data_IF_930429314864
#
_entry.id   IF_930429314864
#
_cell.length_a   1.000
_cell.length_b   1.000
_cell.length_c   1.000
_cell.angle_alpha   90.00
_cell.angle_beta   90.00
_cell.angle_gamma   90.00
#
_symmetry.space_group_name_H-M   'P 1'
#
loop_
_entity.id
_entity.type
_entity.pdbx_description
1 polymer ?
#
# COMPACT_ATOMS: atom_id res chain seq x y z
N UNK A 1 30.82 -48.81 -29.71
CA UNK A 1 32.49 -48.26 -28.89
C UNK A 1 31.66 -47.28 -27.50
N UNK A 2 31.43 -48.60 -26.09
CA UNK A 2 31.16 -48.08 -25.20
C UNK A 2 32.44 -48.23 -24.19
N UNK A 3 32.57 -47.22 -23.51
CA UNK A 3 33.40 -46.90 -22.30
C UNK A 3 32.95 -47.28 -21.23
N UNK A 4 33.43 -47.98 -20.13
CA UNK A 4 32.83 -48.09 -18.79
C UNK A 4 33.04 -47.60 -17.86
N UNK A 5 32.19 -46.89 -16.69
CA UNK A 5 32.86 -46.12 -15.65
C UNK A 5 33.54 -47.08 -14.68
N UNK A 6 34.13 -47.01 -13.96
CA UNK A 6 34.39 -47.39 -12.84
C UNK A 6 33.53 -47.27 -11.45
N UNK A 7 33.82 -48.56 -10.70
CA UNK A 7 32.92 -48.81 -9.60
C UNK A 7 34.02 -47.86 -8.22
N UNK A 8 33.49 -47.34 -7.47
CA UNK A 8 34.15 -46.95 -6.23
C UNK A 8 33.07 -47.32 -4.80
N UNK A 9 34.31 -48.23 -4.25
CA UNK A 9 33.86 -49.37 -3.71
C UNK A 9 33.41 -48.23 -1.97
N UNK A 10 32.39 -48.35 -1.33
CA UNK A 10 32.55 -47.39 0.48
C UNK A 10 32.96 -49.16 1.34
N UNK A 11 33.67 -48.52 2.26
CA UNK A 11 33.97 -49.61 3.16
C UNK A 11 33.30 -48.78 4.53
N UNK A 12 33.01 -49.71 5.15
CA UNK A 12 32.28 -48.99 6.78
C UNK A 12 33.12 -48.75 7.41
N UNK A 13 32.88 -47.89 8.18
CA UNK A 13 33.63 -47.51 9.16
C UNK A 13 33.24 -48.16 10.90
N UNK A 14 33.90 -49.21 11.47
CA UNK A 14 33.41 -49.42 13.06
C UNK A 14 33.19 -48.54 13.93
N UNK A 15 31.80 -48.43 14.73
CA UNK A 15 32.05 -47.53 16.08
C UNK A 15 32.46 -48.60 17.34
N UNK A 16 33.64 -47.65 17.79
CA UNK A 16 34.03 -47.77 18.86
C UNK A 16 33.10 -47.22 20.19
N UNK A 17 33.25 -47.74 21.10
CA UNK A 17 31.99 -47.88 21.93
C UNK A 17 33.63 -47.31 22.87
N UNK A 18 33.40 -45.67 23.89
CA UNK A 18 33.97 -45.33 24.87
C UNK A 18 32.65 -45.69 26.07
N UNK A 19 32.76 -46.36 26.97
CA UNK A 19 32.08 -46.31 28.25
C UNK A 19 32.79 -45.23 29.28
N UNK A 20 32.33 -43.70 29.78
CA UNK A 20 33.05 -43.18 30.58
C UNK A 20 31.68 -42.62 31.66
N UNK A 21 32.14 -43.03 32.82
CA UNK A 21 31.27 -42.90 34.25
C UNK A 21 30.45 -41.69 34.11
N UNK A 22 29.37 -42.22 34.93
CA UNK A 22 28.26 -41.49 35.74
C UNK A 22 28.78 -40.77 36.69
N UNK A 23 28.96 -39.08 36.87
CA UNK A 23 28.77 -38.72 37.99
C UNK A 23 27.61 -37.85 38.65
N UNK A 24 27.08 -38.65 39.65
CA UNK A 24 25.33 -37.79 40.15
C UNK A 24 25.37 -36.84 40.92
N UNK A 25 25.03 -35.75 40.18
CA UNK A 25 24.66 -34.61 40.69
C UNK A 25 22.97 -34.87 40.86
N UNK A 26 22.46 -33.82 42.29
CA UNK A 26 21.89 -34.13 43.09
C UNK A 26 20.73 -33.32 42.24
N UNK A 27 19.43 -34.04 42.39
CA UNK A 27 17.87 -33.31 42.05
C UNK A 27 17.48 -32.51 43.62
N UNK A 28 17.80 -31.14 43.69
CA UNK A 28 16.56 -29.97 43.65
C UNK A 28 15.29 -29.84 43.28
N UNK A 29 14.65 -30.46 43.70
CA UNK A 29 13.05 -30.20 43.70
C UNK A 29 12.51 -28.53 43.64
N UNK A 30 12.39 -27.89 42.51
CA UNK A 30 11.44 -26.84 42.58
C UNK A 30 10.14 -26.34 42.71
N UNK A 31 9.66 -26.12 44.19
CA UNK A 31 8.09 -25.62 44.17
C UNK A 31 7.50 -24.85 43.69
N UNK A 32 6.36 -25.07 43.45
CA UNK A 32 5.64 -24.24 42.12
C UNK A 32 5.13 -22.90 43.01
N UNK A 33 5.41 -22.17 42.63
CA UNK A 33 5.35 -20.63 42.63
C UNK A 33 4.34 -19.88 42.05
N UNK A 34 3.21 -19.66 42.03
CA UNK A 34 1.46 -18.54 41.74
C UNK A 34 1.23 -19.06 40.25
N UNK A 35 0.20 -19.65 40.06
CA UNK A 35 -0.66 -19.58 39.07
C UNK A 35 -1.36 -17.98 39.80
N UNK A 36 -1.14 -16.93 39.06
CA UNK A 36 -2.12 -15.84 38.84
C UNK A 36 -3.39 -15.73 38.22
N UNK A 37 -4.12 -15.86 38.96
CA UNK A 37 -5.55 -15.98 38.35
C UNK A 37 -6.10 -14.88 37.54
N UNK A 38 -6.22 -14.93 35.73
CA UNK A 38 -6.94 -14.43 35.17
C UNK A 38 -8.32 -14.30 35.03
N UNK A 39 -8.72 -13.90 35.99
CA UNK A 39 -10.55 -13.79 36.01
C UNK A 39 -11.07 -13.74 34.90
N UNK A 40 -12.13 -14.58 34.59
CA UNK A 40 -12.66 -14.28 33.47
C UNK A 40 -14.28 -13.49 34.07
N UNK A 41 -13.89 -12.59 33.23
CA UNK A 41 -15.36 -11.46 33.67
C UNK A 41 -15.69 -10.54 32.25
N UNK A 42 -17.37 -10.99 31.95
CA UNK A 42 -18.07 -10.97 31.05
C UNK A 42 -17.44 -10.44 29.44
N UNK A 43 -17.76 -11.85 28.55
CA UNK A 43 -18.18 -11.66 26.95
C UNK A 43 -20.06 -11.53 27.23
N UNK A 44 -20.50 -10.70 27.58
CA UNK A 44 -22.39 -10.85 27.23
C UNK A 44 -22.77 -9.40 27.22
N UNK A 45 -22.34 -8.65 26.68
CA UNK A 45 -23.28 -7.88 25.72
C UNK A 45 -23.98 -7.75 24.12
N UNK A 46 -25.13 -8.87 24.59
CA UNK A 46 -25.57 -8.10 23.08
C UNK A 46 -26.55 -7.21 22.70
N UNK A 47 -25.53 -6.71 21.57
CA UNK A 47 -26.26 -5.54 21.15
C UNK A 47 -27.64 -6.37 19.89
N UNK A 48 -28.60 -6.44 20.27
CA UNK A 48 -30.07 -6.47 19.63
C UNK A 48 -30.08 -5.54 18.64
N UNK A 49 -29.22 -5.63 17.25
CA UNK A 49 -29.94 -4.89 16.46
C UNK A 49 -31.21 -5.52 15.57
N UNK A 50 -32.46 -4.52 15.52
CA UNK A 50 -34.02 -4.61 15.46
C UNK A 50 -33.87 -4.02 14.13
N UNK A 51 -33.87 -5.30 13.04
CA UNK A 51 -33.86 -4.70 11.43
C UNK A 51 -35.44 -4.89 11.23
N UNK A 52 -36.40 -3.89 11.65
CA UNK A 52 -37.86 -3.36 11.44
C UNK A 52 -37.61 -3.08 9.60
N UNK A 53 -38.10 -4.82 9.27
CA UNK A 53 -38.66 -4.50 7.66
C UNK A 53 -40.13 -4.31 7.68
N UNK A 54 -40.31 -3.45 7.12
CA UNK A 54 -41.75 -2.79 6.43
C UNK A 54 -41.68 -3.40 4.57
N UNK A 55 -42.52 -3.69 4.51
CA UNK A 55 -43.17 -4.89 3.66
C UNK A 55 -44.36 -3.76 2.80
N UNK A 56 -44.26 -2.39 2.13
CA UNK A 56 -45.17 -2.47 1.19
C UNK A 56 -45.50 -2.93 0.02
N UNK A 57 -45.93 -3.40 -0.13
CA UNK A 57 -46.74 -4.14 -1.56
C UNK A 57 -47.14 -2.90 -2.01
N UNK A 58 -47.36 -2.50 -3.49
CA UNK A 58 -48.23 -1.90 -4.54
C UNK A 58 -47.98 -2.52 -5.77
N UNK A 59 -49.05 -3.19 -6.26
CA UNK A 59 -49.00 -3.73 -7.49
C UNK A 59 -49.40 -2.45 -8.60
N UNK A 60 -48.95 -2.50 -9.62
CA UNK A 60 -49.29 -1.96 -10.66
C UNK A 60 -48.20 -1.86 -12.05
N UNK A 61 -49.22 -2.63 -12.92
CA UNK A 61 -49.60 -2.88 -14.25
C UNK A 61 -48.48 -1.96 -15.49
N UNK A 62 -47.87 -2.61 -16.34
CA UNK A 62 -47.33 -2.51 -17.16
C UNK A 62 -48.38 -1.69 -18.68
N UNK A 63 -48.35 -0.81 -18.95
CA UNK A 63 -48.68 -1.64 -21.00
C UNK A 63 -48.01 -0.90 -22.08
N UNK A 64 -48.25 -1.51 -23.31
CA UNK A 64 -47.52 -2.65 -24.21
C UNK A 64 -46.63 -0.95 -25.27
N UNK A 65 -45.68 -1.53 -25.55
CA UNK A 65 -45.35 -1.39 -27.25
C UNK A 65 -46.10 -0.26 -27.89
N UNK A 66 -45.47 0.54 -28.98
CA UNK A 66 -45.60 1.16 -30.29
C UNK A 66 -44.71 1.66 -30.77
N UNK A 67 -44.41 0.57 -32.01
CA UNK A 67 -43.66 0.60 -32.94
C UNK A 67 -43.90 2.20 -33.65
N UNK A 68 -42.99 3.02 -34.24
CA UNK A 68 -42.83 4.06 -35.01
C UNK A 68 -42.00 4.74 -35.93
N UNK A 69 -41.80 3.51 -37.65
CA UNK A 69 -41.26 3.62 -38.29
C UNK A 69 -41.39 5.25 -39.25
N UNK A 70 -40.08 6.17 -39.23
CA UNK A 70 -40.37 6.95 -39.99
C UNK A 70 -39.48 7.58 -40.81
N UNK A 71 -39.16 7.27 -41.88
CA UNK A 71 -38.60 7.08 -43.10
C UNK A 71 -38.50 8.88 -44.20
N UNK A 72 -37.97 9.92 -43.83
CA UNK A 72 -38.08 11.16 -43.84
C UNK A 72 -36.69 11.51 -44.78
N UNK A 73 -37.05 11.46 -46.27
CA UNK A 73 -35.83 11.45 -47.46
C UNK A 73 -36.23 13.15 -47.93
N UNK A 74 -35.00 14.17 -47.52
CA UNK A 74 -35.14 15.71 -48.29
C UNK A 74 -34.30 16.01 -48.67
N UNK A 75 -33.73 15.55 -49.47
CA UNK A 75 -32.80 16.67 -50.94
C UNK A 75 -33.15 18.23 -50.97
N UNK A 76 -32.27 19.03 -50.46
CA UNK A 76 -31.95 20.45 -50.79
C UNK A 76 -30.98 21.21 -50.96
N UNK A 77 -30.67 21.54 -51.93
CA UNK A 77 -29.48 22.60 -52.48
C UNK A 77 -30.07 24.13 -52.15
N UNK A 78 -28.70 24.57 -52.10
CA UNK A 78 -28.83 26.23 -52.00
C UNK A 78 -27.53 26.72 -50.81
N UNK A 79 -26.79 27.16 -52.20
CA UNK A 79 -26.32 28.39 -52.06
C UNK A 79 -24.91 29.04 -51.25
N UNK A 80 -23.71 29.23 -51.48
CA UNK A 80 -22.83 30.21 -50.83
C UNK A 80 -23.66 31.41 -50.98
N UNK A 81 -22.90 31.64 -50.04
CA UNK A 81 -22.67 33.55 -49.52
C UNK A 81 -21.61 33.82 -48.66
N UNK A 82 -20.36 34.06 -48.83
CA UNK A 82 -19.16 34.61 -48.47
C UNK A 82 -19.42 35.62 -47.95
N UNK A 83 -19.30 36.14 -46.58
CA UNK A 83 -19.66 36.68 -45.43
C UNK A 83 -18.36 36.93 -44.38
N UNK A 84 -17.31 37.45 -45.07
CA UNK A 84 -16.37 37.68 -44.13
C UNK A 84 -16.51 38.75 -43.21
N UNK A 85 -17.07 38.68 -41.99
CA UNK A 85 -16.94 39.48 -41.12
C UNK A 85 -15.68 39.11 -40.09
N UNK A 86 -14.64 40.04 -39.80
CA UNK A 86 -13.44 40.21 -38.82
C UNK A 86 -13.83 40.71 -38.15
N UNK A 87 -14.04 40.00 -36.85
CA UNK A 87 -14.34 40.26 -35.23
C UNK A 87 -12.63 40.28 -34.68
N UNK A 88 -12.02 41.00 -34.36
CA UNK A 88 -10.94 41.32 -34.14
C UNK A 88 -11.50 40.15 -32.07
N UNK A 89 -10.14 39.06 -32.45
CA UNK A 89 -9.64 37.92 -31.39
C UNK A 89 -9.47 38.82 -30.35
N UNK A 90 -10.01 39.05 -29.65
CA UNK A 90 -10.01 39.45 -28.34
C UNK A 90 -8.59 38.09 -27.54
N UNK A 91 -7.62 38.56 -26.85
CA UNK A 91 -7.02 37.77 -26.45
C UNK A 91 -7.44 37.00 -25.26
N UNK A 92 -7.54 35.19 -25.23
CA UNK A 92 -8.29 34.48 -24.33
C UNK A 92 -6.75 35.14 -23.35
N UNK A 93 -7.05 35.69 -22.41
CA UNK A 93 -6.08 35.87 -21.06
C UNK A 93 -6.74 34.22 -20.76
N UNK A 94 -6.19 33.06 -20.65
CA UNK A 94 -6.01 32.17 -19.90
C UNK A 94 -5.07 31.86 -19.20
N UNK A 95 -4.66 32.76 -18.24
CA UNK A 95 -4.09 33.08 -17.02
C UNK A 95 -4.19 32.61 -16.23
N UNK A 96 -4.47 31.14 -16.02
CA UNK A 96 -3.90 30.53 -14.61
C UNK A 96 -3.15 29.13 -15.00
N UNK A 97 -2.28 29.30 -15.56
CA UNK A 97 -1.31 28.38 -15.14
C UNK A 97 -1.47 27.69 -13.91
N UNK A 98 -1.36 26.52 -13.90
CA UNK A 98 -1.60 25.94 -12.51
C UNK A 98 -0.54 25.48 -12.80
N UNK A 99 0.97 25.83 -11.27
CA UNK A 99 2.25 25.15 -11.26
C UNK A 99 2.42 24.09 -11.91
N UNK A 100 3.76 23.36 -12.60
CA UNK A 100 3.53 21.94 -12.85
C UNK A 100 3.94 21.11 -11.62
N UNK A 101 2.82 20.34 -11.98
CA UNK A 101 2.93 19.12 -10.23
C UNK A 101 4.25 18.24 -11.00
N UNK A 102 4.88 18.17 -9.67
CA UNK A 102 6.27 16.84 -9.68
C UNK A 102 5.87 16.19 -9.98
N UNK A 103 4.48 15.05 -9.54
CA UNK A 103 4.61 13.69 -9.90
C UNK A 103 2.97 14.06 -10.68
N UNK A 104 3.15 13.16 -11.73
CA UNK A 104 1.83 12.92 -12.07
C UNK A 104 1.35 10.99 -11.92
N UNK A 105 1.49 10.03 -11.59
CA UNK A 105 1.67 9.02 -10.82
C UNK A 105 2.32 8.59 -9.62
N UNK A 106 1.47 8.45 -8.63
CA UNK A 106 2.21 8.08 -7.23
C UNK A 106 2.33 6.96 -6.71
N UNK A 107 3.14 6.32 -5.80
CA UNK A 107 2.55 5.16 -5.22
C UNK A 107 2.67 5.72 -3.46
N UNK A 108 1.45 5.96 -2.78
CA UNK A 108 1.56 6.14 -1.28
C UNK A 108 1.66 4.88 -0.96
N UNK A 109 2.69 4.54 0.18
CA UNK A 109 3.21 3.31 1.14
C UNK A 109 2.58 3.80 2.30
N UNK A 110 1.72 3.25 3.44
CA UNK A 110 0.99 3.56 4.48
C UNK A 110 1.38 2.35 5.40
N UNK A 111 2.19 2.75 6.38
CA UNK A 111 2.04 2.07 7.44
C UNK A 111 1.05 1.35 8.02
N UNK A 112 0.72 0.18 8.34
CA UNK A 112 -0.08 -0.70 9.37
C UNK A 112 -0.46 0.10 10.53
N UNK A 113 0.90 0.28 11.28
CA UNK A 113 1.04 0.68 12.42
C UNK A 113 0.28 2.54 12.52
N UNK A 114 0.53 2.82 11.58
CA UNK A 114 0.45 4.45 11.80
C UNK A 114 -1.37 4.09 11.18
N UNK A 115 -2.31 2.99 10.99
CA UNK A 115 -3.80 3.07 11.33
C UNK A 115 -4.20 2.98 12.17
N UNK A 116 -3.73 2.42 13.48
CA UNK A 116 -4.14 2.18 14.91
C UNK A 116 -4.49 3.35 15.36
N UNK A 117 -3.66 4.43 15.37
CA UNK A 117 -3.70 5.75 16.12
C UNK A 117 -3.20 5.38 17.54
N UNK A 118 -4.19 6.58 18.04
CA UNK A 118 -3.92 6.26 19.76
C UNK A 118 -4.69 5.70 20.31
N UNK A 119 -5.73 5.16 19.85
CA UNK A 119 -6.84 4.05 20.49
C UNK A 119 -6.66 2.65 20.49
N UNK A 120 -7.42 2.02 20.81
CA UNK A 120 -7.02 0.55 21.48
C UNK A 120 -7.65 -0.67 20.31
N UNK A 121 -8.13 0.41 19.35
CA UNK A 121 -8.53 -0.49 18.81
C UNK A 121 -7.49 -0.36 17.25
N UNK A 122 -7.23 -1.54 16.60
CA UNK A 122 -6.54 -2.08 15.46
C UNK A 122 -6.56 -0.72 14.64
N UNK A 123 -7.50 -0.64 14.39
CA UNK A 123 -8.00 0.71 13.28
C UNK A 123 -8.55 1.96 13.58
N UNK A 124 -7.88 3.34 13.34
CA UNK A 124 -8.72 4.29 13.90
C UNK A 124 -9.35 4.60 12.86
N UNK A 125 -10.45 4.96 13.00
CA UNK A 125 -11.20 5.57 11.45
C UNK A 125 -11.40 7.00 11.15
N UNK A 126 -10.70 8.21 12.33
CA UNK A 126 -10.04 9.10 12.50
C UNK A 126 -9.34 9.61 11.40
N UNK A 127 -7.96 8.47 11.50
CA UNK A 127 -6.54 8.25 10.92
C UNK A 127 -6.84 8.06 9.45
N UNK A 128 -7.49 6.82 9.15
CA UNK A 128 -8.26 6.40 7.37
C UNK A 128 -8.89 7.89 7.33
N UNK A 129 -9.92 8.55 7.46
CA UNK A 129 -10.84 9.58 6.94
C UNK A 129 -9.85 10.99 7.02
N UNK A 130 -8.44 10.94 7.49
CA UNK A 130 -7.61 11.67 7.50
C UNK A 130 -7.07 11.44 5.66
N UNK A 131 -6.45 10.29 5.42
CA UNK A 131 -5.84 10.22 4.69
C UNK A 131 -6.80 10.02 3.73
N UNK A 132 -7.47 9.40 3.43
CA UNK A 132 -8.69 9.78 2.01
C UNK A 132 -8.94 11.34 2.04
N UNK A 133 -9.50 12.21 2.96
CA UNK A 133 -9.40 13.32 2.73
C UNK A 133 -8.05 14.34 2.15
N UNK A 134 -7.07 13.39 2.31
CA UNK A 134 -5.76 14.25 1.85
C UNK A 134 -5.37 13.68 0.05
N UNK A 135 -6.01 12.13 0.31
CA UNK A 135 -5.42 11.56 -1.43
C UNK A 135 -6.66 12.15 -1.83
N UNK A 136 -8.32 12.39 -1.46
CA UNK A 136 -9.24 13.16 -2.68
C UNK A 136 -8.90 14.32 -2.72
N UNK A 137 -8.00 15.66 -2.23
CA UNK A 137 -7.25 16.75 -2.36
C UNK A 137 -6.82 16.87 -3.39
N UNK A 138 -5.77 15.69 -3.88
CA UNK A 138 -4.46 15.25 -5.13
C UNK A 138 -4.85 14.72 -5.92
N UNK A 139 -5.98 13.97 -6.22
CA UNK A 139 -6.64 13.30 -6.89
C UNK A 139 -7.65 14.43 -8.09
N UNK A 140 -8.06 15.01 -6.88
CA UNK A 140 -8.96 16.50 -7.99
C UNK A 140 -8.31 17.53 -8.09
N UNK A 141 -6.69 17.55 -8.49
CA UNK A 141 -5.67 18.11 -9.22
C UNK A 141 -5.31 17.20 -10.66
N UNK A 142 -5.66 15.77 -10.51
CA UNK A 142 -5.45 14.83 -11.63
C UNK A 142 -4.20 14.08 -11.22
N UNK A 143 -3.37 13.97 -10.00
CA UNK A 143 -2.34 13.33 -9.94
C UNK A 143 -3.06 11.69 -9.67
N UNK A 144 -2.93 10.76 -10.47
CA UNK A 144 -3.13 9.56 -10.26
C UNK A 144 -2.33 9.08 -9.04
N UNK A 145 -3.19 8.54 -8.28
CA UNK A 145 -2.37 7.63 -7.04
C UNK A 145 -2.77 6.24 -6.26
N UNK A 146 -1.74 5.82 -6.14
CA UNK A 146 -1.99 4.34 -6.21
C UNK A 146 -1.37 4.09 -4.31
N UNK A 147 -1.54 2.87 -3.51
CA UNK A 147 -1.75 2.97 -2.36
C UNK A 147 -1.27 0.98 -1.75
N UNK A 148 -0.16 1.22 -1.35
CA UNK A 148 0.17 -0.08 -0.82
C UNK A 148 0.12 0.31 0.76
N UNK A 149 -0.54 -0.84 1.62
CA UNK A 149 -1.13 -0.45 2.85
C UNK A 149 -0.50 -1.76 3.50
N UNK A 150 0.21 -1.46 4.72
CA UNK A 150 0.95 -2.21 5.94
C UNK A 150 -0.57 -3.37 6.81
N UNK A 151 0.12 -4.26 7.22
CA UNK A 151 -1.04 -4.94 8.16
C UNK A 151 -0.10 -5.23 9.77
N UNK A 152 0.44 -4.54 10.31
CA UNK A 152 1.31 -4.21 11.21
C UNK A 152 0.57 -3.82 12.40
N UNK A 153 -0.67 -3.30 12.58
CA UNK A 153 -1.65 -2.64 12.99
C UNK A 153 -2.46 -3.89 13.63
N UNK A 154 -2.34 -5.34 12.61
CA UNK A 154 -3.53 -6.33 13.25
C UNK A 154 -2.40 -7.15 13.77
N UNK A 155 -1.59 -7.97 12.96
CA UNK A 155 -1.03 -8.79 12.92
C UNK A 155 0.89 -8.51 12.58
N UNK A 156 1.48 -8.95 13.00
CA UNK A 156 2.98 -8.66 12.53
C UNK A 156 3.64 -10.07 12.55
N UNK A 157 3.39 -10.92 11.49
CA UNK A 157 4.03 -11.94 10.87
C UNK A 157 5.77 -12.53 11.89
N UNK A 158 6.67 -11.53 11.55
CA UNK A 158 7.94 -11.62 12.20
C UNK A 158 7.88 -11.90 13.94
N UNK A 159 7.06 -11.02 14.61
CA UNK A 159 6.83 -11.66 16.17
C UNK A 159 6.41 -12.63 16.60
N UNK A 160 5.16 -13.57 15.63
CA UNK A 160 4.30 -14.74 16.16
C UNK A 160 5.55 -16.01 14.91
N UNK A 161 6.57 -15.61 14.44
CA UNK A 161 6.82 -17.25 13.67
C UNK A 161 7.81 -17.51 15.08
N UNK A 162 8.26 -18.76 15.46
CA UNK A 162 8.72 -19.03 16.30
C UNK A 162 8.47 -19.24 17.63
N UNK A 163 7.35 -17.87 18.11
CA UNK A 163 6.80 -18.08 19.65
C UNK A 163 5.85 -19.17 19.45
N UNK A 164 5.30 -19.47 18.98
CA UNK A 164 3.30 -20.27 18.77
C UNK A 164 4.11 -21.31 17.76
N UNK A 165 5.05 -22.31 17.75
CA UNK A 165 5.10 -23.03 16.66
C UNK A 165 4.65 -22.81 15.38
N UNK A 166 4.41 -21.38 14.59
CA UNK A 166 4.12 -21.14 13.68
C UNK A 166 5.31 -21.06 12.42
N UNK A 167 5.11 -21.53 12.03
CA UNK A 167 6.57 -20.98 10.48
C UNK A 167 6.19 -20.07 9.63
N UNK A 168 7.53 -19.20 9.67
CA UNK A 168 7.09 -18.07 9.05
C UNK A 168 6.32 -17.79 7.53
N UNK A 169 6.61 -18.78 7.02
CA UNK A 169 5.62 -18.53 5.92
C UNK A 169 4.00 -18.25 6.28
N UNK A 170 3.98 -19.28 7.18
CA UNK A 170 2.29 -19.17 7.87
C UNK A 170 1.79 -17.81 8.33
N UNK A 171 2.92 -17.69 9.22
CA UNK A 171 2.74 -16.02 9.49
C UNK A 171 2.84 -14.87 8.99
N UNK A 172 3.63 -15.54 7.74
CA UNK A 172 3.53 -13.85 6.51
C UNK A 172 2.01 -14.30 5.63
N UNK A 173 1.89 -15.06 5.88
CA UNK A 173 0.38 -14.85 5.01
C UNK A 173 -0.71 -14.52 5.91
N UNK A 174 -0.89 -15.05 7.15
CA UNK A 174 -1.59 -14.23 8.12
C UNK A 174 -1.86 -12.61 7.85
N UNK A 175 -0.02 -12.43 7.89
CA UNK A 175 0.46 -10.78 8.13
C UNK A 175 -0.37 -9.77 6.72
N UNK A 176 -0.20 -10.78 5.19
CA UNK A 176 -0.95 -10.57 4.17
C UNK A 176 -2.38 -10.32 4.12
N UNK A 177 -3.13 -11.01 4.79
CA UNK A 177 -4.42 -11.08 5.30
C UNK A 177 -4.81 -10.13 6.32
N UNK A 178 -4.04 -9.61 6.90
CA UNK A 178 -4.56 -8.48 7.79
C UNK A 178 -4.40 -7.11 6.55
N UNK A 179 -3.12 -6.91 5.74
CA UNK A 179 -3.30 -6.02 4.46
C UNK A 179 -4.26 -5.80 4.27
N UNK A 180 -5.22 -6.88 3.89
CA UNK A 180 -6.60 -7.24 3.21
C UNK A 180 -7.41 -5.96 3.65
N UNK A 181 -7.46 -6.42 5.15
CA UNK A 181 -8.09 -5.54 6.07
C UNK A 181 -8.69 -4.65 6.18
N UNK A 182 -6.88 -4.05 6.23
CA UNK A 182 -6.78 -2.69 6.10
C UNK A 182 -7.42 -1.97 5.07
N UNK A 183 -7.04 -2.41 3.48
CA UNK A 183 -7.36 -2.12 1.72
C UNK A 183 -8.78 -2.43 2.21
N UNK A 184 -9.79 -2.98 2.78
CA UNK A 184 -10.79 -2.97 2.73
C UNK A 184 -11.60 -1.82 3.19
N UNK A 185 -11.58 -1.84 4.56
CA UNK A 185 -11.73 -0.37 5.81
C UNK A 185 -11.37 0.96 4.76
N UNK A 186 -9.99 1.26 4.32
CA UNK A 186 -9.67 2.05 3.62
C UNK A 186 -10.15 2.85 1.97
N UNK A 187 -10.73 1.33 1.33
CA UNK A 187 -11.84 1.78 0.35
C UNK A 187 -12.94 2.13 0.45
N UNK A 188 -13.50 1.65 1.54
CA UNK A 188 -14.75 2.28 1.93
C UNK A 188 -15.03 3.58 2.76
N UNK A 189 -13.90 3.87 3.40
CA UNK A 189 -13.58 5.19 3.65
C UNK A 189 -13.77 6.27 2.45
N UNK A 190 -12.78 5.84 2.02
CA UNK A 190 -12.77 6.79 0.56
C UNK A 190 -13.71 6.96 -0.30
N UNK A 191 -14.64 5.56 -0.52
CA UNK A 191 -16.00 5.65 -1.54
C UNK A 191 -16.83 6.75 -0.77
N UNK A 192 -16.66 6.57 0.32
CA UNK A 192 -18.03 7.40 1.73
C UNK A 192 -17.91 8.77 0.76
N UNK A 193 -16.37 9.08 0.55
CA UNK A 193 -16.16 10.59 0.41
C UNK A 193 -16.42 10.97 -1.04
N UNK A 194 -16.98 9.72 -1.68
CA UNK A 194 -16.99 9.85 -3.06
C UNK A 194 -15.49 9.90 -4.13
N UNK A 195 -14.67 8.82 -3.24
CA UNK A 195 -13.47 9.19 -4.51
C UNK A 195 -13.51 7.46 -4.78
N UNK A 196 -13.65 7.32 -6.18
CA UNK A 196 -13.99 5.60 -6.93
C UNK A 196 -12.24 4.94 -6.50
N UNK A 197 -12.72 3.92 -5.87
CA UNK A 197 -11.28 3.13 -5.35
C UNK A 197 -11.84 1.84 -5.43
N UNK A 198 -10.16 1.44 -5.96
CA UNK A 198 -10.39 -0.48 -6.26
C UNK A 198 -9.28 -1.23 -5.50
N UNK A 199 -9.53 -1.95 -4.75
CA UNK A 199 -8.64 -3.21 -3.74
C UNK A 199 -8.45 -3.70 -5.21
N UNK A 200 -6.90 -4.43 -4.98
CA UNK A 200 -6.61 -5.57 -6.11
C UNK A 200 -5.29 -6.58 -4.73
N UNK A 201 -5.72 -7.43 -4.79
CA UNK A 201 -4.76 -8.48 -4.52
C UNK A 201 -3.82 -9.23 -4.98
N UNK A 202 -2.60 -9.59 -4.50
CA UNK A 202 -1.67 -10.28 -5.00
C UNK A 202 -1.96 -11.84 -5.37
N UNK A 203 -3.05 -12.34 -4.11
CA UNK A 203 -3.77 -13.88 -4.60
C UNK A 203 -5.11 -13.38 -5.02
N UNK A 204 -5.65 -14.47 -5.18
CA UNK A 204 -7.13 -14.25 -5.33
C UNK A 204 -8.11 -13.97 -4.21
N UNK A 205 -8.71 -13.57 -4.00
CA UNK A 205 -9.71 -12.94 -2.85
C UNK A 205 -11.48 -12.49 -3.81
N UNK A 206 -11.81 -13.12 -4.72
CA UNK A 206 -12.75 -12.39 -5.40
C UNK A 206 -13.90 -11.62 -5.35
N UNK A 207 -14.41 -12.40 -3.63
CA UNK A 207 -15.78 -12.25 -3.07
C UNK A 207 -15.32 -10.68 -2.72
N UNK A 208 -14.04 -10.18 -2.54
CA UNK A 208 -13.77 -8.91 -1.65
C UNK A 208 -12.56 -7.91 -2.23
N UNK A 209 -12.34 -8.45 -3.10
CA UNK A 209 -11.04 -7.92 -3.84
C UNK A 209 -10.99 -8.33 -5.81
N UNK A 210 -10.47 -7.05 -6.43
CA UNK A 210 -10.01 -7.59 -8.09
C UNK A 210 -8.81 -8.63 -7.80
N UNK A 211 -8.22 -9.32 -8.30
CA UNK A 211 -7.06 -10.26 -8.81
C UNK A 211 -6.03 -9.17 -9.33
N UNK A 212 -4.91 -8.91 -8.62
CA UNK A 212 -4.15 -7.65 -9.16
C UNK A 212 -3.36 -8.46 -10.48
N UNK A 213 -3.72 -7.18 -11.86
CA UNK A 213 -3.55 -7.44 -12.77
C UNK A 213 -2.74 -6.05 -13.11
N UNK A 214 -1.34 -5.93 -13.95
CA UNK A 214 -1.19 -4.71 -13.91
C UNK A 214 -1.73 -3.59 -14.58
N UNK A 215 -2.20 -4.17 -16.38
CA UNK A 215 -2.76 -3.64 -17.15
C UNK A 215 -4.05 -2.99 -16.44
N UNK A 216 -5.30 -3.69 -15.31
CA UNK A 216 -6.04 -3.28 -14.90
C UNK A 216 -6.25 -2.30 -14.35
N UNK A 217 -4.82 -2.29 -12.86
CA UNK A 217 -3.91 -1.23 -12.25
C UNK A 217 -4.45 -0.23 -12.80
N UNK A 218 -2.69 0.11 -13.84
CA UNK A 218 -2.71 0.90 -14.71
C UNK A 218 -4.65 1.81 -15.06
N UNK A 219 -5.24 1.00 -16.15
CA UNK A 219 -6.30 1.72 -16.54
C UNK A 219 -7.05 1.95 -15.52
N UNK A 220 -7.42 1.68 -14.29
CA UNK A 220 -7.85 2.26 -13.40
C UNK A 220 -7.49 3.63 -12.64
N UNK A 221 -5.88 3.89 -12.54
CA UNK A 221 -5.84 5.26 -12.25
C UNK A 221 -5.77 5.85 -13.35
N UNK A 222 -5.53 5.75 -15.01
CA UNK A 222 -5.18 6.48 -15.91
C UNK A 222 -7.35 7.06 -16.08
N UNK A 223 -8.61 6.00 -15.21
CA UNK A 223 -10.10 6.41 -15.10
C UNK A 223 -10.22 7.84 -14.15
N UNK A 224 -9.24 8.04 -13.25
CA UNK A 224 -8.87 8.73 -12.17
C UNK A 224 -9.42 8.17 -10.49
N UNK A 225 -9.37 6.60 -10.38
CA UNK A 225 -9.61 6.07 -9.48
C UNK A 225 -8.87 6.17 -8.38
N UNK A 226 -8.55 5.94 -7.07
CA UNK A 226 -7.55 5.27 -6.90
C UNK A 226 -7.38 3.66 -6.38
N UNK A 227 -6.55 2.83 -6.50
CA UNK A 227 -5.83 1.46 -6.55
C UNK A 227 -5.06 1.38 -4.95
N UNK A 228 -6.35 0.75 -4.38
CA UNK A 228 -5.25 0.23 -3.14
C UNK A 228 -4.61 -1.28 -3.74
N UNK A 229 -3.45 -1.67 -3.45
CA UNK A 229 -2.79 -3.31 -3.49
C UNK A 229 -2.82 -3.42 -2.19
N UNK A 230 -2.97 -4.72 -1.90
CA UNK A 230 -3.18 -5.47 -0.60
C UNK A 230 -2.54 -6.80 -1.00
N UNK A 231 -2.05 -7.64 0.00
CA UNK A 231 -0.92 -9.09 0.45
C UNK A 231 0.14 -9.00 -0.34
N UNK A 232 0.56 -7.85 0.13
CA UNK A 232 2.02 -6.86 -0.21
C UNK A 232 2.47 -7.81 -1.71
N UNK A 233 3.50 -8.48 -1.83
CA UNK A 233 4.02 -9.28 -3.01
C UNK A 233 3.04 -10.65 -3.42
N UNK A 234 2.52 -11.12 -2.57
CA UNK A 234 1.60 -12.34 -2.36
C UNK A 234 2.72 -13.74 -2.29
N UNK A 235 4.04 -13.26 -1.48
CA UNK A 235 5.19 -14.07 -1.83
C UNK A 235 5.47 -14.13 0.21
N UNK A 236 5.49 -15.10 0.78
CA UNK A 236 6.20 -15.24 1.86
C UNK A 236 7.52 -14.23 2.23
N UNK A 237 8.40 -13.84 3.15
CA UNK A 237 9.94 -13.27 3.00
C UNK A 237 9.83 -12.09 2.74
N UNK A 238 8.78 -11.35 2.07
CA UNK A 238 8.87 -10.17 1.43
C UNK A 238 8.37 -9.21 1.97
N UNK A 239 8.62 -7.69 2.60
CA UNK A 239 7.84 -7.46 3.25
C UNK A 239 6.71 -5.68 2.22
N UNK A 240 5.73 -5.21 3.04
CA UNK A 240 5.32 -4.19 2.12
C UNK A 240 5.47 -3.27 1.46
N UNK A 241 7.32 -3.02 2.11
CA UNK A 241 7.78 -1.84 1.65
C UNK A 241 8.35 -2.82 -0.17
N UNK A 242 9.02 -3.92 0.31
CA UNK A 242 9.34 -4.71 -1.58
C UNK A 242 8.01 -4.26 -2.05
N UNK A 243 6.78 -4.78 -1.86
CA UNK A 243 5.76 -4.81 -2.42
C UNK A 243 5.31 -3.24 -3.00
N UNK A 244 5.88 -2.35 -2.19
CA UNK A 244 5.72 -0.64 -2.79
C UNK A 244 6.17 -0.16 -3.74
N UNK A 245 7.89 -0.67 -3.55
CA UNK A 245 9.31 -0.73 -4.77
C UNK A 245 8.61 -1.38 -5.87
N UNK A 246 8.08 -2.77 -5.71
CA UNK A 246 7.80 -3.32 -7.26
C UNK A 246 6.31 -2.98 -7.64
N UNK A 247 5.30 -2.61 -6.77
CA UNK A 247 3.72 -2.09 -7.74
C UNK A 247 4.52 -0.70 -7.87
N UNK A 248 5.54 0.04 -7.89
CA UNK A 248 6.06 1.36 -8.12
C UNK A 248 6.28 1.04 -9.43
N UNK A 249 7.03 0.26 -9.85
CA UNK A 249 8.01 0.05 -11.02
C UNK A 249 6.90 -0.95 -11.81
N UNK A 250 6.09 -1.73 -11.36
CA UNK A 250 4.92 -1.90 -12.49
C UNK A 250 4.12 -1.13 -12.69
N UNK A 251 3.70 -0.38 -12.44
CA UNK A 251 2.46 1.04 -12.68
C UNK A 251 3.04 1.99 -13.12
N UNK A 252 4.19 2.20 -13.35
CA UNK A 252 5.12 2.98 -13.90
C UNK A 252 4.83 4.62 -12.85
N UNK A 253 4.89 4.10 -11.65
CA UNK A 253 4.65 5.80 -10.76
C UNK A 253 6.46 6.30 -10.40
N UNK A 254 6.51 7.74 -10.18
CA UNK A 254 7.14 8.06 -10.96
C UNK A 254 8.12 8.27 -8.88
N UNK A 255 6.98 8.00 -7.75
CA UNK A 255 7.80 8.33 -6.73
C UNK A 255 7.11 7.10 -5.65
N UNK A 256 8.15 6.04 -4.93
CA UNK A 256 7.63 5.96 -3.76
C UNK A 256 7.37 6.85 -2.64
N UNK A 257 6.30 6.79 -1.78
CA UNK A 257 6.05 7.96 -0.52
C UNK A 257 5.55 7.16 0.87
N UNK A 258 6.62 7.04 1.38
CA UNK A 258 6.07 6.15 2.65
C UNK A 258 5.98 7.14 3.23
N UNK A 259 4.45 6.92 4.04
CA UNK A 259 3.92 7.47 5.07
C UNK A 259 4.10 6.50 6.20
N UNK A 260 5.06 7.14 6.91
CA UNK A 260 5.24 5.85 8.63
C UNK A 260 5.06 7.19 9.74
N UNK A 261 4.99 6.73 11.02
CA UNK A 261 4.99 7.94 12.46
C UNK A 261 6.44 8.11 12.47
N UNK A 262 7.28 8.46 11.18
CA UNK A 262 8.67 9.32 11.84
C UNK A 262 8.54 10.24 11.17
N UNK A 263 9.28 11.45 11.18
CA UNK A 263 9.35 12.56 10.41
C UNK A 263 10.07 12.57 9.37
N UNK A 264 10.94 11.10 9.18
CA UNK A 264 12.04 11.05 7.91
C UNK A 264 13.00 9.98 8.70
N UNK A 265 14.19 10.70 7.81
CA UNK A 265 15.55 10.18 8.10
C UNK A 265 16.09 10.47 8.72
N UNK A 266 16.57 10.01 10.38
CA UNK A 266 17.48 10.54 10.98
C UNK A 266 19.12 10.40 10.85
N UNK A 267 20.15 10.84 11.13
CA UNK A 267 21.71 10.51 11.10
C UNK A 267 21.93 9.29 12.46
N UNK A 268 21.13 9.37 13.09
CA UNK A 268 21.06 8.60 14.60
C UNK A 268 19.78 7.80 15.02
N UNK A 269 19.74 7.03 15.62
CA UNK A 269 18.38 6.94 16.25
C UNK A 269 18.17 7.97 17.51
N UNK A 270 16.84 8.89 17.08
CA UNK A 270 16.56 9.85 17.87
C UNK A 270 15.82 9.47 19.07
N UNK A 271 15.31 8.22 19.07
CA UNK A 271 15.22 7.28 20.84
C UNK A 271 16.57 7.43 21.59
N UNK A 272 17.36 7.15 21.25
CA UNK A 272 18.84 7.17 21.69
C UNK A 272 19.96 7.94 21.87
N UNK A 273 19.48 9.03 21.02
CA UNK A 273 20.08 10.09 20.36
C UNK A 273 19.32 11.31 20.38
N UNK A 274 19.19 12.45 21.57
CA UNK A 274 18.31 13.35 21.21
C UNK A 274 18.76 14.71 20.34
N UNK A 275 19.84 14.63 19.86
CA UNK A 275 20.99 15.47 18.96
C UNK A 275 21.12 14.97 17.80
N UNK A 276 20.02 14.23 17.49
CA UNK A 276 19.66 13.09 15.89
C UNK A 276 19.17 14.44 15.26
N UNK A 277 19.80 14.28 14.17
CA UNK A 277 19.12 15.23 12.68
C UNK A 277 18.97 14.65 11.66
N UNK A 278 17.75 15.29 11.41
CA UNK A 278 16.75 14.80 10.41
C UNK A 278 17.17 15.27 8.92
N UNK A 279 17.73 14.39 8.52
CA UNK A 279 18.42 14.53 6.92
C UNK A 279 17.40 14.50 5.82
N UNK A 280 17.28 15.78 4.84
CA UNK A 280 16.56 16.41 4.18
C UNK A 280 17.03 15.35 2.49
N UNK A 281 17.65 14.60 2.35
CA UNK A 281 18.25 13.89 1.50
C UNK A 281 19.49 13.07 1.36
N UNK A 282 19.14 12.04 0.92
CA UNK A 282 20.09 11.22 0.92
C UNK A 282 19.91 10.31 -0.41
N UNK A 283 21.49 10.40 -1.16
CA UNK A 283 21.72 8.47 -2.20
C UNK A 283 21.50 7.27 -1.56
N UNK A 284 20.89 6.62 -2.49
CA UNK A 284 20.69 5.23 -1.99
C UNK A 284 22.24 4.54 -1.38
N UNK A 285 23.14 5.12 -2.34
CA UNK A 285 24.75 4.76 -1.69
C UNK A 285 24.90 5.39 0.12
N UNK A 286 24.28 5.91 0.43
CA UNK A 286 24.36 6.51 1.44
C UNK A 286 23.17 5.34 2.69
N UNK A 287 22.43 5.43 2.23
CA UNK A 287 21.41 4.88 3.03
C UNK A 287 22.33 3.01 3.13
N UNK A 288 22.66 2.48 2.07
CA UNK A 288 23.39 1.15 1.57
C UNK A 288 24.35 1.35 2.75
N UNK A 289 25.36 2.45 2.62
CA UNK A 289 26.59 2.56 2.99
C UNK A 289 26.32 2.67 5.29
N UNK A 290 25.27 3.35 5.22
CA UNK A 290 25.34 3.59 6.62
C UNK A 290 24.18 2.85 7.49
N UNK A 291 24.06 1.65 6.75
CA UNK A 291 23.12 0.79 7.27
C UNK A 291 21.72 1.86 8.10
N UNK A 292 21.31 2.61 7.03
CA UNK A 292 19.89 3.25 7.40
C UNK A 292 18.53 2.47 7.39
N UNK A 293 18.09 2.69 8.32
CA UNK A 293 16.66 1.59 8.58
C UNK A 293 15.37 2.35 7.99
N UNK A 294 15.44 2.82 6.58
CA UNK A 294 14.39 3.26 5.69
C UNK A 294 13.59 2.62 5.21
N UNK A 295 13.72 1.65 5.04
CA UNK A 295 13.04 0.50 4.29
C UNK A 295 14.14 -0.65 3.97
N UNK A 296 13.71 -1.78 3.82
CA UNK A 296 14.23 -3.60 3.80
C UNK A 296 15.08 -2.77 2.48
N UNK A 297 16.32 -3.69 2.48
CA UNK A 297 17.53 -3.75 1.26
C UNK A 297 16.76 -4.38 -0.15
N UNK A 298 15.70 -4.88 -0.03
CA UNK A 298 15.21 -5.46 -1.54
C UNK A 298 14.22 -4.20 -1.98
N UNK A 299 13.58 -3.49 -1.03
CA UNK A 299 12.90 -3.02 -1.71
C UNK A 299 13.88 -1.14 -1.84
N UNK A 300 15.00 -1.21 -1.46
CA UNK A 300 15.79 -0.07 -1.50
C UNK A 300 16.56 -0.92 -2.94
N UNK A 301 17.11 -1.36 -3.30
CA UNK A 301 17.81 -1.98 -4.31
C UNK A 301 17.20 -2.17 -4.79
N UNK A 302 15.78 -2.28 -5.25
CA UNK A 302 14.18 -2.07 -6.50
C UNK A 302 14.38 -0.56 -7.19
N UNK A 303 13.89 0.13 -5.88
CA UNK A 303 14.10 1.52 -6.17
C UNK A 303 15.26 2.01 -6.72
N UNK A 304 16.39 1.76 -5.97
CA UNK A 304 17.75 2.25 -6.88
C UNK A 304 17.81 1.49 -8.64
N UNK A 305 17.59 0.64 -8.68
CA UNK A 305 17.77 -0.03 -10.17
C UNK A 305 16.68 0.89 -11.13
N UNK A 306 15.48 0.88 -10.42
CA UNK A 306 14.42 1.79 -11.54
C UNK A 306 14.68 3.45 -11.34
N UNK A 307 15.69 3.76 -10.59
CA UNK A 307 15.25 5.63 -10.40
C UNK A 307 14.66 5.69 -10.18
N UNK A 308 13.61 5.21 -9.06
CA UNK A 308 12.84 5.36 -8.15
C UNK A 308 12.39 6.35 -7.26
N UNK A 309 12.48 7.58 -7.04
CA UNK A 309 13.11 8.66 -5.80
C UNK A 309 12.13 8.04 -4.48
N UNK A 310 12.53 7.66 -3.46
CA UNK A 310 11.48 7.81 -2.12
C UNK A 310 11.63 8.97 -1.39
N UNK A 311 10.40 8.91 -1.11
CA UNK A 311 10.26 10.50 0.16
C UNK A 311 10.02 9.78 1.51
N UNK A 312 10.52 9.50 2.23
CA UNK A 312 10.15 9.17 3.95
C UNK A 312 9.40 10.62 4.73
N UNK A 313 8.28 10.04 5.52
CA UNK A 313 7.68 11.18 5.83
C UNK A 313 6.34 10.88 6.81
N UNK A 314 6.09 11.76 8.18
CA UNK A 314 5.05 10.98 9.05
C UNK A 314 4.00 11.74 8.38
N UNK A 315 3.55 10.45 8.46
CA UNK A 315 1.64 10.12 8.25
C UNK A 315 0.86 10.99 9.31
N UNK A 316 1.29 11.34 10.66
CA UNK A 316 0.35 11.77 11.75
C UNK A 316 0.07 13.43 12.08
N UNK A 317 1.44 13.98 10.90
CA UNK A 317 0.86 15.60 10.44
C UNK A 317 0.35 15.88 9.47
N UNK A 318 -0.73 16.67 9.93
CA UNK A 318 -1.71 17.01 8.73
C UNK A 318 -0.80 17.66 7.94
N UNK A 319 -1.52 17.51 6.92
CA UNK A 319 -1.22 17.85 4.79
C UNK A 319 0.11 17.40 4.26
N UNK A 320 0.90 16.01 5.79
CA UNK A 320 1.67 15.84 4.76
C UNK A 320 2.02 15.26 3.65
N UNK A 321 1.02 13.86 3.40
CA UNK A 321 0.61 13.39 2.76
C UNK A 321 0.36 14.22 1.07
N UNK A 322 -0.92 15.35 1.33
CA UNK A 322 -0.85 16.05 0.13
C UNK A 322 0.39 16.66 -0.55
N UNK A 323 1.35 17.47 0.89
CA UNK A 323 2.85 18.04 0.13
C UNK A 323 3.74 17.28 -0.50
N UNK A 324 3.68 15.64 -0.21
CA UNK A 324 4.29 14.77 -0.75
C UNK A 324 4.20 14.37 -2.09
N UNK A 325 2.98 14.12 -2.08
CA UNK A 325 2.18 13.95 -3.60
C UNK A 325 2.26 15.15 -4.36
N UNK A 326 2.27 16.05 -3.72
CA UNK A 326 2.80 17.43 -5.32
C UNK A 326 4.08 17.64 -5.44
N UNK A 327 4.94 17.06 -4.59
CA UNK A 327 6.68 16.69 -4.84
C UNK A 327 6.94 18.07 -3.76
N UNK A 328 6.19 18.97 -3.08
CA UNK A 328 6.43 19.44 -1.83
C UNK A 328 7.63 19.15 -0.73
N UNK A 329 8.32 19.70 -0.47
CA UNK A 329 9.58 19.75 0.82
C UNK A 329 8.56 18.89 1.68
N UNK A 330 8.86 17.87 2.32
CA UNK A 330 8.52 16.86 3.56
C UNK A 330 9.17 15.74 3.46
N UNK A 331 9.69 15.69 5.04
CA UNK A 331 10.83 14.32 5.74
C UNK A 331 11.98 14.74 4.61
N UNK A 332 12.48 13.15 4.47
CA UNK A 332 13.58 12.92 3.40
C UNK A 332 13.34 12.43 2.52
N UNK A 333 14.21 12.96 1.22
CA UNK A 333 14.09 12.55 0.10
C UNK A 333 14.86 11.44 -0.38
N UNK A 334 15.04 10.57 -1.10
CA UNK A 334 16.43 9.61 -1.05
C UNK A 334 15.95 8.62 -2.67
N UNK A 335 17.14 9.31 -3.88
CA UNK A 335 17.39 8.87 -4.81
C UNK A 335 17.11 9.73 -5.26
N UNK A 336 16.52 11.57 -5.48
CA UNK A 336 16.07 12.17 -6.25
C UNK A 336 16.61 13.86 -5.74
N UNK A 337 16.20 14.77 -6.41
CA UNK A 337 16.56 16.42 -6.03
C UNK A 337 15.19 16.32 -6.06
N UNK A 338 14.91 17.37 -4.89
CA UNK A 338 13.71 18.18 -4.54
C UNK A 338 13.25 19.60 -5.40
N UNK A 339 14.65 19.65 -6.24
CA UNK A 339 14.15 20.32 -7.95
C UNK A 339 13.88 20.42 -8.94
N UNK A 340 14.20 19.25 -9.26
CA UNK A 340 13.77 18.45 -9.97
C UNK A 340 12.40 18.63 -11.20
N UNK A 341 11.72 19.71 -11.85
CA UNK A 341 10.96 19.53 -12.73
C UNK A 341 11.47 18.75 -13.44
N UNK A 342 10.55 17.66 -13.55
CA UNK A 342 10.16 17.16 -14.47
C UNK A 342 10.21 17.23 -16.22
N UNK A 343 11.18 18.20 -16.80
CA UNK A 343 11.01 18.14 -18.44
C UNK A 343 9.77 17.52 -19.00
N UNK A 344 9.14 16.83 -19.07
CA UNK A 344 8.93 15.37 -20.38
C UNK A 344 9.38 16.44 -21.52
N UNK A 345 10.15 15.27 -21.92
CA UNK A 345 11.31 15.43 -23.24
C UNK A 345 9.90 14.29 -24.43
N UNK A 346 9.23 15.30 -24.86
CA UNK A 346 8.21 14.15 -26.07
C UNK A 346 8.87 13.75 -27.13
#
# INVERSE_FOLDING_TARGET
>A
MAIPLPLTSYSPISASSSTSSLSRTSFVPLTPRHRSFFSEQNCSRRVLLSCSSSLSSDNGSAPESMNGNGNGNGNGNGSSLNGQSSFPRMPSFDGTSKPPLKWRRVLLKVSGEALAGDEEQNIDPKVTMAIAREVAAVTRLGIEVAIVVGGGNIFRGSTWAGCSGLDRSSADYIGMLATVMNAIFLQATMESIGIPTRVQTAFRMSEVAEPYIRRRAIRHLEKGRVVIFAAGTGNPFFTTDTAAALRCAEINAEVVLKATNVDGVFDDDPKRNPNARLLDSLTYQEVTSKDLSVMDMTAITLCQENNIPVVVFNLSEPGNIAKAIKGERVGTLIGGTWNSVVTTTT
#
